data_IF_429705634551
#
_entry.id   IF_429705634551
#
_cell.length_a   1.000
_cell.length_b   1.000
_cell.length_c   1.000
_cell.angle_alpha   90.00
_cell.angle_beta   90.00
_cell.angle_gamma   90.00
#
_symmetry.space_group_name_H-M   'P 1'
#
loop_
_entity.id
_entity.type
_entity.pdbx_description
1 polymer ?
#
# COMPACT_ATOMS: atom_id res chain seq x y z
N UNK A 1 18.21 -10.40 -6.74
CA UNK A 1 16.89 -9.00 -6.32
C UNK A 1 16.70 -9.77 -4.89
N UNK A 2 16.07 -9.41 -3.77
CA UNK A 2 15.23 -9.61 -2.92
C UNK A 2 14.09 -9.17 -1.94
N UNK A 3 13.51 -9.85 -1.64
CA UNK A 3 11.72 -9.56 -2.02
C UNK A 3 11.69 -10.59 -0.34
N UNK A 4 11.12 -9.40 0.53
CA UNK A 4 10.62 -10.31 1.66
C UNK A 4 9.10 -9.72 2.29
N UNK A 5 7.95 -11.21 1.68
CA UNK A 5 6.99 -11.15 2.47
C UNK A 5 6.81 -11.74 3.76
N UNK A 6 5.69 -11.21 4.18
CA UNK A 6 5.46 -11.10 5.32
C UNK A 6 4.04 -11.42 5.44
N UNK A 7 3.15 -12.80 6.34
CA UNK A 7 1.23 -12.45 6.22
C UNK A 7 1.25 -12.31 7.95
N UNK A 8 0.42 -11.92 8.48
CA UNK A 8 -0.36 -11.77 9.58
C UNK A 8 -1.97 -12.31 9.79
N UNK A 9 -2.05 -13.30 10.58
CA UNK A 9 -3.32 -13.94 10.81
C UNK A 9 -3.82 -13.06 11.56
N UNK A 10 -5.22 -12.24 11.33
CA UNK A 10 -5.74 -11.07 12.61
C UNK A 10 -6.07 -12.07 13.50
N UNK A 11 -6.49 -13.57 13.70
CA UNK A 11 -6.82 -14.43 14.64
C UNK A 11 -6.03 -14.79 15.35
N UNK A 12 -4.87 -15.02 14.89
CA UNK A 12 -3.56 -15.66 15.78
C UNK A 12 -2.78 -14.77 16.62
N UNK A 13 -3.57 -13.22 16.92
CA UNK A 13 -2.78 -12.25 17.62
C UNK A 13 -2.80 -12.44 18.95
N UNK A 14 -3.84 -13.21 19.65
CA UNK A 14 -3.92 -13.80 21.06
C UNK A 14 -2.74 -14.78 21.59
N UNK A 15 -1.65 -13.85 22.45
CA UNK A 15 -0.53 -13.72 22.42
C UNK A 15 1.13 -13.80 21.94
N UNK A 16 0.47 -13.02 20.85
CA UNK A 16 1.74 -12.87 19.92
C UNK A 16 1.90 -11.42 20.08
N UNK A 17 3.21 -11.03 19.99
CA UNK A 17 3.69 -9.75 20.18
C UNK A 17 3.45 -8.60 18.91
N UNK A 18 2.73 -7.47 18.49
CA UNK A 18 2.57 -7.23 17.06
C UNK A 18 4.23 -6.59 16.91
N UNK A 19 4.73 -6.20 15.40
CA UNK A 19 5.48 -5.69 15.03
C UNK A 19 5.47 -4.55 15.28
N UNK A 20 6.95 -4.01 16.07
CA UNK A 20 6.57 -2.31 16.04
C UNK A 20 6.12 -1.52 14.55
N UNK A 21 5.83 -0.28 14.92
CA UNK A 21 5.15 0.56 14.13
C UNK A 21 6.67 0.76 13.18
N UNK A 22 7.61 0.92 13.98
CA UNK A 22 8.88 1.34 12.73
C UNK A 22 9.06 0.17 12.28
N UNK A 23 9.04 -1.04 12.46
CA UNK A 23 9.52 -2.58 11.37
C UNK A 23 7.97 -2.35 10.41
N UNK A 24 7.03 -1.44 10.64
CA UNK A 24 6.20 -2.59 9.40
C UNK A 24 6.16 -0.90 8.79
N UNK A 25 6.83 0.25 8.95
CA UNK A 25 6.80 1.26 8.10
C UNK A 25 8.03 1.04 7.18
N UNK A 26 8.47 -0.04 7.38
CA UNK A 26 10.08 -0.78 6.17
C UNK A 26 8.97 -1.48 5.07
N UNK A 27 8.12 -2.33 5.35
CA UNK A 27 7.11 -2.76 4.50
C UNK A 27 6.94 -1.93 3.26
N UNK A 28 7.42 -2.32 1.83
CA UNK A 28 6.82 -1.60 0.53
C UNK A 28 5.05 -0.91 0.40
N UNK A 29 4.52 -2.29 1.36
CA UNK A 29 3.05 -2.42 1.36
C UNK A 29 2.53 -3.02 2.13
N UNK A 30 1.05 -2.73 2.33
CA UNK A 30 0.21 -3.95 3.55
C UNK A 30 -0.81 -3.83 2.45
N UNK A 31 -0.75 -5.49 2.37
CA UNK A 31 -2.21 -5.81 1.24
C UNK A 31 -3.41 -6.90 2.19
N UNK A 32 -4.51 -6.34 1.71
CA UNK A 32 -5.61 -7.14 2.42
C UNK A 32 -5.84 -8.61 1.39
N UNK A 33 -5.59 -9.60 2.28
CA UNK A 33 -6.39 -10.87 1.12
C UNK A 33 -7.59 -11.17 1.75
N UNK A 34 -8.21 -10.72 1.37
CA UNK A 34 -9.93 -11.11 1.19
C UNK A 34 -10.36 -12.32 1.47
N UNK A 35 -11.43 -13.30 2.14
CA UNK A 35 -12.03 -14.50 2.07
C UNK A 35 -12.36 -14.72 0.58
N UNK A 36 -11.80 -16.29 0.53
CA UNK A 36 -12.34 -16.16 -1.26
C UNK A 36 -13.81 -16.21 -0.93
N UNK A 37 -14.15 -16.40 -2.48
CA UNK A 37 -15.89 -16.66 -3.00
C UNK A 37 -15.92 -17.95 -3.00
N UNK A 38 -17.52 -18.35 -2.94
CA UNK A 38 -17.69 -19.85 -2.61
C UNK A 38 -17.23 -20.34 -4.59
N UNK A 39 -17.31 -19.77 -5.26
CA UNK A 39 -16.63 -20.43 -6.42
C UNK A 39 -15.52 -20.83 -6.20
N UNK A 40 -14.12 -20.15 -6.38
CA UNK A 40 -13.25 -20.11 -5.64
C UNK A 40 -12.66 -21.22 -4.60
N UNK A 41 -13.55 -21.56 -3.23
CA UNK A 41 -13.47 -21.98 -2.41
C UNK A 41 -13.55 -23.65 -2.92
N UNK A 42 -14.80 -23.69 -4.30
CA UNK A 42 -15.49 -25.03 -4.41
C UNK A 42 -14.03 -25.49 -5.37
N UNK A 43 -13.02 -24.27 -6.15
CA UNK A 43 -12.09 -24.85 -6.94
C UNK A 43 -11.45 -25.24 -6.00
N UNK A 44 -10.75 -24.66 -4.82
CA UNK A 44 -9.67 -24.81 -3.94
C UNK A 44 -10.23 -26.55 -3.45
N UNK A 45 -11.52 -26.95 -3.28
CA UNK A 45 -11.41 -28.22 -2.62
C UNK A 45 -11.25 -29.24 -3.82
N UNK A 46 -11.52 -28.94 -4.77
CA UNK A 46 -10.71 -29.35 -5.87
C UNK A 46 -9.38 -29.80 -6.46
N UNK A 47 -9.00 -28.50 -5.88
CA UNK A 47 -7.28 -29.02 -6.04
C UNK A 47 -7.01 -30.49 -5.22
N UNK A 48 -6.44 -31.36 -6.08
CA UNK A 48 -5.14 -32.21 -5.10
C UNK A 48 -3.82 -31.33 -4.46
N UNK A 49 -3.75 -31.45 -3.31
CA UNK A 49 -2.54 -30.80 -2.07
C UNK A 49 -1.60 -31.36 -2.81
N UNK A 50 -1.49 -32.72 -3.20
CA UNK A 50 -0.41 -33.71 -3.23
C UNK A 50 0.32 -33.23 -4.39
N UNK A 51 -0.75 -32.96 -5.53
CA UNK A 51 0.05 -32.40 -7.38
C UNK A 51 0.09 -31.15 -7.03
N UNK A 52 0.28 -29.78 -5.84
CA UNK A 52 0.77 -28.44 -6.35
C UNK A 52 1.84 -28.57 -6.97
N UNK A 53 2.13 -28.57 -8.29
CA UNK A 53 3.75 -28.53 -8.80
C UNK A 53 3.94 -26.75 -9.09
N UNK A 54 5.05 -26.69 -8.35
CA UNK A 54 5.83 -25.44 -8.50
C UNK A 54 5.41 -24.71 -9.76
N UNK A 55 5.30 -23.69 -9.85
CA UNK A 55 5.10 -22.87 -10.84
C UNK A 55 6.27 -22.24 -11.70
N UNK A 56 6.42 -22.45 -12.95
CA UNK A 56 7.32 -22.37 -14.00
C UNK A 56 7.89 -20.96 -13.67
N UNK A 57 9.37 -20.81 -13.57
CA UNK A 57 9.74 -19.63 -13.61
C UNK A 57 9.56 -18.35 -14.86
N UNK A 58 8.91 -17.52 -14.39
CA UNK A 58 8.73 -16.75 -15.74
C UNK A 58 10.11 -15.55 -16.12
N UNK A 59 10.59 -15.38 -15.17
CA UNK A 59 11.84 -14.69 -15.05
C UNK A 59 13.09 -14.89 -14.49
N UNK A 60 13.89 -14.51 -14.88
CA UNK A 60 15.53 -14.69 -14.28
C UNK A 60 15.97 -13.26 -13.71
N UNK A 61 17.00 -13.69 -12.45
CA UNK A 61 17.37 -12.35 -12.06
C UNK A 61 17.85 -11.25 -12.90
N UNK A 62 18.44 -11.35 -13.46
CA UNK A 62 18.87 -10.32 -14.98
C UNK A 62 17.52 -9.45 -15.62
N UNK A 63 16.78 -10.53 -15.79
CA UNK A 63 15.18 -10.07 -16.31
C UNK A 63 14.69 -8.71 -15.15
N UNK A 64 14.28 -9.26 -14.09
CA UNK A 64 13.90 -8.59 -13.10
C UNK A 64 14.41 -7.25 -12.86
N UNK A 65 15.96 -7.62 -12.74
CA UNK A 65 16.90 -6.13 -12.25
C UNK A 65 16.61 -5.10 -13.29
N UNK A 66 16.42 -5.77 -15.16
CA UNK A 66 16.01 -4.77 -15.88
C UNK A 66 14.95 -4.26 -15.26
N UNK A 67 13.83 -4.75 -15.15
CA UNK A 67 12.42 -4.35 -15.08
C UNK A 67 12.11 -3.40 -13.78
N UNK A 68 13.07 -3.50 -12.84
CA UNK A 68 13.35 -2.85 -11.97
C UNK A 68 13.73 -1.15 -11.43
N UNK A 69 14.90 -1.60 -12.91
CA UNK A 69 15.41 -0.06 -12.99
C UNK A 69 14.54 0.65 -14.51
N UNK A 70 13.65 0.00 -15.14
CA UNK A 70 13.18 0.65 -16.21
C UNK A 70 11.88 1.33 -15.36
N UNK A 71 11.07 0.72 -14.95
CA UNK A 71 9.82 1.35 -13.43
C UNK A 71 10.99 2.43 -13.20
N UNK A 72 11.87 1.77 -12.39
CA UNK A 72 12.61 3.49 -11.81
C UNK A 72 12.89 4.87 -12.96
N UNK A 73 12.98 4.42 -14.13
CA UNK A 73 13.62 5.23 -14.91
C UNK A 73 12.09 6.50 -15.28
N UNK A 74 10.86 5.82 -15.18
CA UNK A 74 9.72 5.81 -15.58
C UNK A 74 9.29 7.64 -14.96
N UNK A 75 8.80 8.24 -16.49
CA UNK A 75 9.21 9.51 -15.74
C UNK A 75 7.74 10.08 -14.87
N UNK A 76 8.10 10.91 -14.02
CA UNK A 76 6.29 11.43 -12.64
C UNK A 76 6.61 13.15 -13.14
N UNK A 77 5.44 13.37 -13.23
CA UNK A 77 5.28 15.24 -13.24
C UNK A 77 5.55 16.08 -12.56
N UNK A 78 5.98 16.70 -12.29
CA UNK A 78 6.24 17.62 -10.79
C UNK A 78 4.85 17.83 -10.23
N UNK A 79 3.80 18.48 -11.34
CA UNK A 79 2.49 18.28 -10.36
C UNK A 79 2.16 17.16 -9.56
N UNK A 80 2.44 15.64 -9.62
CA UNK A 80 1.96 14.60 -8.93
C UNK A 80 3.23 14.61 -7.93
N UNK A 81 4.37 14.95 -7.82
CA UNK A 81 4.95 14.75 -6.70
C UNK A 81 4.56 16.18 -5.77
N UNK A 82 4.26 17.36 -6.21
CA UNK A 82 3.82 18.48 -5.70
C UNK A 82 1.97 17.71 -4.97
N UNK A 83 1.62 17.21 -5.52
CA UNK A 83 0.11 16.19 -5.32
C UNK A 83 -0.11 15.46 -4.27
N UNK A 84 1.48 14.47 -4.00
CA UNK A 84 1.75 13.24 -3.29
C UNK A 84 2.33 13.89 -2.08
N UNK A 85 3.09 15.05 -1.82
CA UNK A 85 3.13 15.96 -0.63
C UNK A 85 2.34 16.70 -0.30
N UNK A 86 1.74 17.25 -1.25
CA UNK A 86 0.19 17.53 -0.30
C UNK A 86 -0.54 16.82 0.61
N UNK A 87 -0.68 15.58 0.42
CA UNK A 87 -1.44 14.04 0.30
C UNK A 87 -0.49 14.02 1.88
N UNK A 88 0.51 13.56 1.70
CA UNK A 88 1.54 13.38 3.19
C UNK A 88 1.11 14.02 4.00
N UNK A 89 1.21 15.64 3.86
CA UNK A 89 0.92 16.47 5.10
C UNK A 89 0.09 16.74 5.16
N UNK A 90 -1.37 16.30 4.66
CA UNK A 90 -2.48 16.06 5.23
C UNK A 90 -3.04 15.23 5.71
N UNK A 91 -2.02 13.78 5.82
CA UNK A 91 -2.13 12.82 7.37
C UNK A 91 -1.66 13.15 8.03
N UNK A 92 -1.00 14.17 8.64
CA UNK A 92 -0.38 14.94 9.74
C UNK A 92 -1.57 16.00 10.28
N UNK A 93 -2.03 15.17 11.84
CA UNK A 93 -2.96 15.65 12.47
C UNK A 93 -2.66 17.13 12.62
N UNK A 94 -1.64 17.63 12.57
CA UNK A 94 -1.06 19.13 13.53
C UNK A 94 -1.38 19.78 12.11
N UNK A 95 -1.45 19.16 10.93
CA UNK A 95 -1.11 20.31 9.96
C UNK A 95 -2.18 20.41 9.36
N UNK A 96 -2.09 22.02 8.85
CA UNK A 96 -3.35 22.77 8.76
C UNK A 96 -4.10 22.00 7.26
N UNK A 97 -3.77 21.80 6.74
CA UNK A 97 -4.26 20.78 5.57
C UNK A 97 -5.19 19.54 5.91
N UNK A 98 -4.95 19.16 6.98
CA UNK A 98 -5.47 17.83 7.57
C UNK A 98 -7.32 17.71 7.24
N UNK A 99 -8.06 17.00 6.97
CA UNK A 99 -9.40 16.79 7.18
C UNK A 99 -9.64 16.48 8.65
N UNK A 100 -11.31 16.89 8.83
CA UNK A 100 -11.09 16.83 10.51
C UNK A 100 -11.36 15.43 10.96
N UNK A 101 -11.31 14.70 9.93
CA UNK A 101 -11.22 13.10 10.30
C UNK A 101 -9.82 12.67 10.89
N UNK A 102 -8.71 13.55 10.06
CA UNK A 102 -7.53 12.84 10.67
C UNK A 102 -7.02 13.83 11.96
N UNK A 103 -7.50 14.75 12.20
CA UNK A 103 -7.25 15.53 13.05
C UNK A 103 -7.79 14.89 14.78
N UNK A 104 -9.01 14.42 14.33
CA UNK A 104 -9.68 13.35 15.69
C UNK A 104 -9.07 11.99 15.71
N UNK A 105 -8.86 11.69 14.41
CA UNK A 105 -8.46 9.98 14.47
C UNK A 105 -7.13 9.60 14.65
N UNK A 106 -6.37 10.74 13.86
CA UNK A 106 -4.84 9.77 13.53
C UNK A 106 -3.99 10.46 14.65
N UNK A 107 -2.64 9.72 15.52
CA UNK A 107 -2.07 9.64 16.39
C UNK A 107 -0.49 10.28 15.44
N UNK A 108 -0.12 9.92 14.25
CA UNK A 108 0.34 10.38 13.88
C UNK A 108 0.48 9.69 12.19
N UNK A 109 0.40 11.05 11.13
CA UNK A 109 0.71 10.41 9.79
C UNK A 109 1.61 9.86 8.89
N UNK A 110 1.80 9.50 7.56
CA UNK A 110 2.51 8.83 6.87
C UNK A 110 3.88 9.89 6.95
N UNK A 111 4.81 8.82 6.68
CA UNK A 111 6.29 9.97 7.02
C UNK A 111 6.58 9.79 5.46
N UNK A 112 7.75 10.46 4.97
CA UNK A 112 8.44 10.85 3.52
C UNK A 112 8.80 9.51 2.92
N UNK A 113 8.76 8.06 3.90
CA UNK A 113 8.98 7.22 3.26
C UNK A 113 7.78 6.19 2.47
N UNK A 114 6.35 6.97 3.10
CA UNK A 114 5.18 6.16 2.58
C UNK A 114 5.54 6.97 1.49
N UNK A 115 5.17 7.99 0.99
CA UNK A 115 5.35 8.67 -0.50
C UNK A 115 6.20 8.08 -1.09
N UNK A 116 7.87 7.61 -1.03
CA UNK A 116 7.98 7.39 -1.85
C UNK A 116 7.90 6.01 -2.23
N UNK A 117 7.21 5.37 -1.12
CA UNK A 117 6.91 3.68 -1.74
C UNK A 117 5.68 3.71 -2.42
N UNK A 118 4.64 4.98 -1.71
CA UNK A 118 3.63 5.07 -2.87
C UNK A 118 4.36 5.29 -4.60
N UNK A 119 5.25 6.48 -4.75
CA UNK A 119 5.96 7.04 -6.40
C UNK A 119 6.72 5.14 -6.43
N UNK A 120 6.91 4.69 -5.88
CA UNK A 120 7.88 3.42 -6.33
C UNK A 120 6.42 1.90 -7.00
N UNK A 121 5.34 2.01 -6.12
CA UNK A 121 4.59 1.20 -6.59
C UNK A 121 3.57 2.00 -7.74
N UNK A 122 3.60 3.35 -7.83
CA UNK A 122 2.49 3.70 -9.01
C UNK A 122 3.94 3.90 -10.69
N UNK A 123 4.99 3.70 -10.39
CA UNK A 123 6.02 3.82 -11.33
C UNK A 123 5.95 1.78 -11.40
N UNK A 124 5.83 1.02 -10.69
CA UNK A 124 5.88 -0.42 -10.82
C UNK A 124 4.25 -0.53 -12.19
N UNK A 125 2.96 -0.05 -11.43
CA UNK A 125 1.93 -0.48 -11.84
C UNK A 125 2.05 0.44 -13.49
N UNK A 126 2.56 1.57 -13.34
CA UNK A 126 2.67 2.01 -15.02
C UNK A 126 3.25 1.26 -16.06
N UNK A 127 4.69 0.59 -15.58
CA UNK A 127 4.96 0.09 -16.13
C UNK A 127 4.44 -1.43 -16.62
N UNK A 128 3.90 -1.89 -15.44
CA UNK A 128 2.61 -3.19 -15.56
C UNK A 128 1.48 -3.20 -16.65
N UNK A 129 1.11 -2.02 -16.99
CA UNK A 129 0.16 -1.09 -17.63
C UNK A 129 0.85 -0.91 -19.01
N UNK A 130 1.91 -1.31 -19.52
CA UNK A 130 2.75 -0.84 -20.16
C UNK A 130 2.58 0.78 -20.84
N UNK A 131 2.75 1.90 -19.94
CA UNK A 131 2.76 2.81 -19.74
C UNK A 131 4.17 3.66 -19.79
N UNK A 132 4.48 4.61 -20.55
CA UNK A 132 5.59 5.47 -20.90
C UNK A 132 5.94 6.32 -19.73
N UNK A 133 5.24 6.64 -18.38
CA UNK A 133 4.86 7.38 -17.46
C UNK A 133 3.79 7.31 -16.45
N UNK A 134 4.01 7.54 -15.75
CA UNK A 134 2.91 7.41 -14.26
C UNK A 134 1.90 8.09 -14.33
N UNK A 135 1.00 8.06 -14.01
CA UNK A 135 -1.11 8.64 -14.86
C UNK A 135 -1.30 8.54 -13.33
N UNK A 136 -2.25 9.18 -13.09
CA UNK A 136 -3.00 9.32 -11.86
C UNK A 136 -3.76 8.79 -10.92
N UNK A 137 -4.65 7.49 -11.77
CA UNK A 137 -4.31 6.03 -11.46
C UNK A 137 -3.37 4.98 -11.02
N UNK A 138 -2.16 5.00 -11.33
CA UNK A 138 -1.06 4.36 -11.04
C UNK A 138 -0.85 4.80 -9.53
N UNK A 139 -0.38 6.29 -9.21
CA UNK A 139 -0.69 6.95 -8.15
C UNK A 139 -1.64 6.53 -6.90
N UNK A 140 -2.97 6.33 -7.02
CA UNK A 140 -3.98 6.20 -7.00
C UNK A 140 -4.12 5.30 -6.44
N UNK A 141 -3.76 3.70 -7.36
CA UNK A 141 -3.62 2.26 -6.48
C UNK A 141 -2.41 2.07 -6.12
N UNK A 142 -1.32 2.54 -5.83
CA UNK A 142 -0.06 2.65 -5.12
C UNK A 142 -0.62 3.21 -3.36
N UNK A 143 -1.61 4.08 -3.47
CA UNK A 143 -1.25 5.22 -2.61
C UNK A 143 -2.11 4.16 -1.17
N UNK A 144 -3.49 3.54 -1.48
CA UNK A 144 -3.25 2.68 -0.31
C UNK A 144 -2.94 1.78 0.22
N UNK A 145 -2.40 0.90 -0.54
CA UNK A 145 -1.31 -0.47 -0.24
C UNK A 145 0.04 0.80 0.50
N UNK A 146 0.48 1.48 0.41
CA UNK A 146 1.96 2.39 0.83
C UNK A 146 1.20 2.83 2.03
N UNK A 147 0.24 3.69 2.12
CA UNK A 147 0.04 4.21 3.53
C UNK A 147 -0.67 3.74 4.68
N UNK A 148 -1.43 2.60 4.18
CA UNK A 148 -2.43 2.28 5.40
C UNK A 148 -2.06 2.17 6.71
N UNK A 149 -0.63 1.13 6.41
CA UNK A 149 -0.10 0.80 7.94
C UNK A 149 0.82 1.95 8.35
N UNK A 150 1.30 3.73 7.64
CA UNK A 150 1.83 4.10 8.00
C UNK A 150 1.40 5.38 8.67
N UNK A 151 -0.18 5.02 8.52
CA UNK A 151 -1.08 6.23 8.98
C UNK A 151 -1.64 5.42 10.74
N UNK A 152 -0.90 6.21 11.85
CA UNK A 152 -1.09 5.80 13.15
C UNK A 152 -2.60 6.16 13.61
N UNK A 153 -3.46 5.07 13.78
CA UNK A 153 -4.55 5.88 14.39
C UNK A 153 -4.41 6.05 15.74
N UNK A 154 -5.74 6.36 16.47
CA UNK A 154 -5.70 6.67 18.23
C UNK A 154 -6.57 5.53 18.08
N UNK A 155 -6.34 4.86 19.41
CA UNK A 155 -6.94 3.68 20.48
C UNK A 155 -8.86 3.75 19.99
N UNK A 156 -9.19 5.05 20.28
CA UNK A 156 -10.81 4.99 20.47
C UNK A 156 -11.12 5.19 18.78
N UNK A 157 -10.62 5.69 18.00
CA UNK A 157 -10.73 5.91 17.14
C UNK A 157 -10.82 4.90 16.03
N UNK A 158 -9.84 3.56 15.95
CA UNK A 158 -9.74 2.58 15.62
C UNK A 158 -10.51 1.58 16.38
N UNK A 159 -10.85 1.76 17.59
CA UNK A 159 -11.95 0.70 18.52
C UNK A 159 -13.51 1.50 18.03
N UNK A 160 -13.70 2.22 17.24
CA UNK A 160 -15.01 2.87 16.76
C UNK A 160 -14.96 2.65 15.00
N UNK A 161 -13.83 1.61 14.72
CA UNK A 161 -13.79 1.29 13.61
C UNK A 161 -13.11 1.82 12.45
N UNK A 162 -12.48 3.40 12.62
CA UNK A 162 -11.92 4.32 11.77
C UNK A 162 -10.76 3.15 11.28
N UNK A 163 -10.36 3.33 9.97
CA UNK A 163 -9.23 2.46 9.38
C UNK A 163 -8.58 3.13 8.63
N UNK A 164 -7.27 3.03 8.65
CA UNK A 164 -6.29 3.26 7.32
C UNK A 164 -6.68 4.27 6.23
N UNK A 165 -7.42 3.36 5.74
CA UNK A 165 -8.07 3.48 4.30
C UNK A 165 -9.18 4.60 4.31
N UNK A 166 -10.22 4.47 5.48
CA UNK A 166 -11.23 5.70 5.79
C UNK A 166 -10.41 7.04 5.77
N UNK A 167 -9.64 7.35 6.37
CA UNK A 167 -8.55 8.45 6.68
C UNK A 167 -7.96 8.64 5.26
N UNK A 168 -7.40 7.64 4.71
CA UNK A 168 -6.55 8.24 2.95
C UNK A 168 -7.62 8.86 2.10
N UNK A 169 -9.37 7.95 2.30
CA UNK A 169 -11.10 8.58 1.73
C UNK A 169 -10.50 10.00 2.00
N UNK A 170 -10.16 10.29 2.74
CA UNK A 170 -11.10 11.75 3.40
C UNK A 170 -10.16 12.71 3.06
N UNK A 171 -8.24 12.34 3.21
CA UNK A 171 -7.35 12.93 2.79
C UNK A 171 -7.29 12.98 1.11
N UNK A 172 -8.06 11.99 0.36
CA UNK A 172 -8.15 12.47 -1.27
C UNK A 172 -9.20 12.89 -1.47
N UNK A 173 -10.67 13.05 -0.45
CA UNK A 173 -11.63 13.83 -1.03
C UNK A 173 -11.40 15.25 -0.97
N UNK A 174 -10.50 15.43 -0.06
CA UNK A 174 -9.92 17.15 0.03
C UNK A 174 -9.13 17.62 -0.66
N UNK A 175 -8.19 17.00 -0.71
CA UNK A 175 -6.99 16.64 -2.02
C UNK A 175 -6.67 15.94 -3.37
N UNK A 176 -7.97 16.21 -3.89
CA UNK A 176 -8.15 14.87 -5.31
C UNK A 176 -7.05 14.68 -5.84
N UNK A 177 -6.46 13.89 -6.74
CA UNK A 177 -5.09 13.21 -7.70
C UNK A 177 -5.61 13.87 -9.01
N UNK A 178 -5.08 14.80 -10.02
CA UNK A 178 -5.60 14.95 -10.68
C UNK A 178 -4.48 15.03 -12.05
#
# INVERSE_FOLDING_TARGET
PFLVAATQNPIELEGTYPLPEAQLDRFLFQLFVKSPNTETLVDIFRMDQDHASAAPAVLDAPKLLALQANAAALPVADTFLQQLAVILRATDPQHESAPQLVRESVSWGASPRGGLAALAGARGLALLRGRGHVAPEDLRDALFPALRHRVLLRYEAAASGVTGDTVLEAVLQQHPLQ
#
